data_IF_716825093331
#
_entry.id   IF_716825093331
#
_cell.length_a   1.000
_cell.length_b   1.000
_cell.length_c   1.000
_cell.angle_alpha   90.00
_cell.angle_beta   90.00
_cell.angle_gamma   90.00
#
_symmetry.space_group_name_H-M   'P 1'
#
loop_
_entity.id
_entity.type
_entity.pdbx_description
1 polymer ?
#
# COMPACT_ATOMS: atom_id res chain seq x y z
N UNK A 1 -26.03 -68.21 -21.53
CA UNK A 1 -26.88 -68.33 -20.73
C UNK A 1 -27.65 -67.58 -20.04
N UNK A 2 -26.62 -66.46 -19.98
CA UNK A 2 -27.31 -64.99 -18.83
C UNK A 2 -27.84 -64.20 -20.13
N UNK A 3 -27.89 -64.29 -21.19
CA UNK A 3 -28.09 -63.30 -22.06
C UNK A 3 -29.77 -63.45 -22.36
N UNK A 4 -30.20 -65.18 -22.31
CA UNK A 4 -31.74 -65.30 -22.76
C UNK A 4 -32.24 -65.14 -22.25
N UNK A 5 -32.19 -64.78 -20.52
CA UNK A 5 -33.21 -64.58 -19.31
C UNK A 5 -33.27 -63.20 -19.34
N UNK A 6 -32.22 -62.14 -19.60
CA UNK A 6 -32.55 -60.36 -19.65
C UNK A 6 -33.00 -60.11 -20.89
N UNK A 7 -33.54 -60.79 -21.66
CA UNK A 7 -34.46 -60.33 -22.87
C UNK A 7 -35.72 -60.82 -22.89
N UNK A 8 -35.78 -61.63 -21.72
CA UNK A 8 -37.19 -62.13 -21.38
C UNK A 8 -38.60 -60.96 -21.13
N UNK A 9 -37.72 -59.96 -20.56
CA UNK A 9 -38.28 -59.31 -19.95
C UNK A 9 -38.59 -57.54 -20.32
N UNK A 10 -38.13 -57.70 -21.48
CA UNK A 10 -38.29 -57.09 -22.44
C UNK A 10 -39.75 -57.50 -23.32
N UNK A 11 -41.04 -57.02 -23.15
CA UNK A 11 -42.49 -57.50 -23.90
C UNK A 11 -41.88 -57.39 -25.47
N UNK A 12 -42.86 -58.55 -26.18
CA UNK A 12 -42.80 -58.42 -28.00
C UNK A 12 -42.76 -57.06 -28.54
N UNK A 13 -41.75 -56.97 -29.07
CA UNK A 13 -41.59 -55.31 -30.04
C UNK A 13 -42.11 -56.01 -31.01
N UNK A 14 -42.97 -54.61 -31.25
CA UNK A 14 -43.28 -54.96 -32.98
C UNK A 14 -42.69 -55.17 -33.99
N UNK A 15 -42.88 -55.16 -34.84
CA UNK A 15 -41.95 -55.64 -36.18
C UNK A 15 -42.21 -54.33 -36.94
N UNK A 16 -41.01 -53.44 -36.90
CA UNK A 16 -40.69 -52.17 -37.58
C UNK A 16 -40.20 -51.11 -36.75
N UNK A 17 -39.91 -51.34 -35.58
CA UNK A 17 -39.57 -50.65 -34.54
C UNK A 17 -38.39 -50.98 -34.12
N UNK A 18 -37.58 -52.12 -34.20
CA UNK A 18 -36.67 -52.88 -33.61
C UNK A 18 -35.52 -52.07 -33.72
N UNK A 19 -35.13 -51.10 -34.82
CA UNK A 19 -33.91 -50.60 -35.28
C UNK A 19 -33.83 -49.45 -34.25
N UNK A 20 -35.00 -48.40 -33.93
CA UNK A 20 -35.26 -47.64 -32.75
C UNK A 20 -34.46 -47.90 -31.65
N UNK A 21 -35.63 -49.35 -30.95
CA UNK A 21 -35.36 -49.82 -30.42
C UNK A 21 -33.55 -50.23 -29.55
N UNK A 22 -33.16 -50.59 -30.71
CA UNK A 22 -31.56 -51.03 -30.50
C UNK A 22 -30.47 -49.84 -30.16
N UNK A 23 -30.86 -48.65 -31.60
CA UNK A 23 -30.09 -47.48 -30.96
C UNK A 23 -30.37 -46.83 -29.73
N UNK A 24 -31.36 -46.71 -29.23
CA UNK A 24 -31.76 -46.03 -28.26
C UNK A 24 -31.12 -47.01 -26.79
N UNK A 25 -31.12 -48.53 -26.92
CA UNK A 25 -30.63 -49.13 -25.94
C UNK A 25 -29.01 -48.64 -25.89
N UNK A 26 -28.31 -48.71 -27.13
CA UNK A 26 -26.81 -48.34 -27.61
C UNK A 26 -26.35 -47.01 -27.31
N UNK A 27 -27.41 -46.04 -27.62
CA UNK A 27 -27.41 -44.73 -26.81
C UNK A 27 -27.53 -44.65 -25.03
N UNK A 28 -28.33 -45.53 -24.54
CA UNK A 28 -28.38 -45.74 -23.22
C UNK A 28 -27.14 -46.21 -22.40
N UNK A 29 -26.50 -47.66 -22.87
CA UNK A 29 -25.57 -47.89 -22.63
C UNK A 29 -24.26 -47.09 -22.67
N UNK A 30 -24.40 -46.46 -23.82
CA UNK A 30 -23.10 -45.73 -24.07
C UNK A 30 -23.14 -43.85 -22.97
N UNK A 31 -24.35 -43.94 -22.80
CA UNK A 31 -24.48 -42.94 -22.03
C UNK A 31 -24.45 -43.19 -20.03
N UNK A 32 -24.61 -44.58 -19.84
CA UNK A 32 -24.17 -45.20 -19.23
C UNK A 32 -22.72 -45.52 -18.63
N UNK A 33 -21.89 -45.82 -19.50
CA UNK A 33 -20.68 -46.02 -19.78
C UNK A 33 -19.55 -44.79 -19.78
N UNK A 34 -20.82 -43.42 -20.30
CA UNK A 34 -19.63 -41.97 -19.68
C UNK A 34 -20.29 -41.66 -18.34
N UNK A 35 -21.34 -41.80 -17.82
CA UNK A 35 -21.38 -41.49 -16.50
C UNK A 35 -20.81 -42.21 -15.74
N UNK A 36 -20.25 -43.75 -16.08
CA UNK A 36 -19.40 -44.37 -15.03
C UNK A 36 -17.59 -43.79 -15.00
N UNK A 37 -17.81 -43.06 -16.10
CA UNK A 37 -16.32 -42.45 -16.31
C UNK A 37 -16.08 -41.55 -15.80
N UNK A 38 -17.03 -40.49 -15.57
CA UNK A 38 -17.48 -39.26 -15.15
C UNK A 38 -17.45 -39.40 -13.25
N UNK A 39 -18.08 -40.60 -12.88
CA UNK A 39 -17.97 -40.89 -11.53
C UNK A 39 -16.71 -41.32 -11.64
N UNK A 40 -15.64 -42.18 -11.86
CA UNK A 40 -14.50 -42.59 -11.97
C UNK A 40 -13.72 -41.60 -11.89
N UNK A 41 -13.52 -40.46 -12.96
CA UNK A 41 -12.66 -38.93 -12.45
C UNK A 41 -13.37 -38.05 -11.53
N UNK A 42 -14.57 -37.93 -10.99
CA UNK A 42 -15.01 -37.38 -9.73
C UNK A 42 -14.02 -38.28 -8.74
N UNK A 43 -14.24 -39.17 -8.19
CA UNK A 43 -13.48 -40.12 -7.25
C UNK A 43 -12.01 -39.75 -7.84
N UNK A 44 -11.16 -39.81 -8.80
CA UNK A 44 -9.72 -39.59 -8.89
C UNK A 44 -9.33 -38.38 -8.51
N UNK A 45 -10.19 -37.31 -8.82
CA UNK A 45 -9.72 -36.08 -8.47
C UNK A 45 -10.66 -35.94 -6.91
N UNK A 46 -11.11 -36.06 -6.01
CA UNK A 46 -11.36 -35.70 -4.90
C UNK A 46 -10.23 -36.83 -4.28
N UNK A 47 -9.54 -38.26 -4.62
CA UNK A 47 -8.37 -38.73 -4.31
C UNK A 47 -7.06 -37.86 -4.35
N UNK A 48 -6.86 -36.73 -5.87
CA UNK A 48 -5.88 -36.23 -5.69
C UNK A 48 -6.17 -34.45 -4.61
N UNK A 49 -7.08 -34.51 -4.24
CA UNK A 49 -7.20 -33.12 -3.60
C UNK A 49 -7.00 -33.84 -2.17
N UNK A 50 -7.69 -34.79 -1.57
CA UNK A 50 -7.81 -35.17 -0.48
C UNK A 50 -6.06 -35.37 0.03
N UNK A 51 -5.33 -36.28 -1.18
CA UNK A 51 -3.64 -35.52 -0.79
C UNK A 51 -2.88 -34.75 -0.91
N UNK A 52 -3.43 -34.08 -1.19
CA UNK A 52 -2.80 -32.61 -1.89
C UNK A 52 -3.65 -31.58 -0.38
N UNK A 53 -4.37 -31.72 0.39
CA UNK A 53 -5.01 -30.93 1.52
C UNK A 53 -4.02 -31.73 2.53
N UNK A 54 -3.67 -33.24 2.94
CA UNK A 54 -3.17 -33.99 3.22
C UNK A 54 -1.31 -33.42 3.83
N UNK A 55 -1.22 -33.44 2.51
CA UNK A 55 0.71 -32.42 1.99
C UNK A 55 0.54 -30.97 2.40
N UNK A 56 -0.57 -30.54 2.31
CA UNK A 56 -0.45 -29.20 2.83
C UNK A 56 -0.80 -29.22 4.31
N UNK A 57 -1.41 -29.87 5.35
CA UNK A 57 -1.40 -29.49 6.53
C UNK A 57 -0.37 -29.94 6.98
N UNK A 58 0.44 -31.07 6.43
CA UNK A 58 1.93 -31.79 6.85
C UNK A 58 2.86 -30.45 7.00
N UNK A 59 2.96 -29.86 6.00
CA UNK A 59 3.40 -28.62 5.66
C UNK A 59 3.27 -27.53 6.78
N UNK A 60 2.12 -27.24 6.48
CA UNK A 60 1.56 -26.35 8.20
C UNK A 60 2.44 -26.51 9.58
N UNK A 61 1.76 -27.83 9.96
CA UNK A 61 2.58 -28.48 10.79
C UNK A 61 3.50 -28.55 11.03
N UNK A 62 4.85 -28.46 10.43
CA UNK A 62 6.18 -28.04 10.31
C UNK A 62 6.37 -26.95 10.45
N UNK A 63 5.92 -25.66 10.13
CA UNK A 63 6.57 -24.51 10.29
C UNK A 63 5.67 -23.70 10.75
N UNK A 64 4.23 -23.53 11.38
CA UNK A 64 3.80 -23.15 12.20
C UNK A 64 2.70 -23.55 12.56
N UNK A 65 2.91 -23.67 14.33
CA UNK A 65 1.50 -24.62 15.11
C UNK A 65 0.15 -23.71 14.74
N UNK A 66 0.27 -22.20 14.51
CA UNK A 66 -0.91 -21.35 14.75
C UNK A 66 -1.82 -21.57 13.78
N UNK A 67 -1.37 -22.01 12.27
CA UNK A 67 -2.11 -22.26 11.46
C UNK A 67 -3.30 -23.53 11.43
N UNK A 68 -5.02 -22.65 11.51
CA UNK A 68 -6.06 -24.22 11.61
C UNK A 68 -5.64 -25.43 10.49
N UNK A 69 -5.99 -26.24 10.29
CA UNK A 69 -5.65 -26.83 9.87
C UNK A 69 -7.08 -26.90 8.08
N UNK A 70 -6.19 -26.89 7.21
CA UNK A 70 -6.94 -26.98 6.17
C UNK A 70 -7.80 -27.73 5.56
N UNK A 71 -9.06 -27.14 5.39
CA UNK A 71 -10.53 -27.70 4.92
C UNK A 71 -10.81 -27.50 3.51
N UNK A 72 -12.00 -27.98 3.43
CA UNK A 72 -12.06 -28.41 1.35
C UNK A 72 -12.48 -26.72 0.64
N UNK A 73 -12.86 -25.76 2.40
CA UNK A 73 -13.61 -24.53 1.69
C UNK A 73 -12.45 -24.04 2.06
N UNK A 74 -11.35 -23.78 2.62
CA UNK A 74 -10.57 -22.39 3.46
C UNK A 74 -8.97 -22.72 3.15
N UNK A 75 -8.66 -23.47 2.36
CA UNK A 75 -7.25 -23.81 1.49
C UNK A 75 -6.40 -22.70 0.84
N UNK A 76 -7.25 -21.74 0.41
CA UNK A 76 -6.40 -20.23 -0.07
C UNK A 76 -5.53 -19.65 1.08
N UNK A 77 -6.40 -19.43 1.79
CA UNK A 77 -5.97 -18.77 2.96
C UNK A 77 -4.57 -19.09 3.85
N UNK A 78 -4.58 -21.00 3.44
CA UNK A 78 -3.14 -21.63 4.47
C UNK A 78 -2.19 -21.70 3.35
N UNK A 79 -2.70 -21.44 1.77
CA UNK A 79 -1.32 -21.42 0.56
C UNK A 79 -1.23 -20.44 0.75
N UNK A 80 -1.60 -18.37 0.97
CA UNK A 80 -1.57 -17.45 0.95
C UNK A 80 -0.41 -17.30 1.97
N UNK A 81 -0.62 -17.58 3.49
CA UNK A 81 -0.08 -17.15 3.96
C UNK A 81 1.49 -18.29 4.11
N UNK A 82 1.43 -19.57 3.36
CA UNK A 82 2.85 -20.34 3.65
C UNK A 82 3.42 -20.06 2.25
N UNK A 83 2.86 -18.99 1.29
CA UNK A 83 3.64 -18.26 -0.20
C UNK A 83 4.46 -16.60 0.79
N UNK A 84 3.40 -16.14 1.72
CA UNK A 84 4.23 -15.05 2.31
C UNK A 84 4.94 -15.33 3.50
N UNK A 85 4.95 -16.51 4.04
CA UNK A 85 5.72 -16.91 4.59
C UNK A 85 7.59 -17.43 3.63
N UNK A 86 7.25 -17.95 2.74
CA UNK A 86 8.06 -17.98 1.76
C UNK A 86 9.24 -16.95 1.08
N UNK A 87 8.19 -16.25 0.83
CA UNK A 87 8.58 -14.97 0.34
C UNK A 87 9.39 -13.93 1.50
N UNK A 88 9.02 -14.05 2.49
CA UNK A 88 9.88 -13.53 3.67
C UNK A 88 11.17 -14.20 3.90
N UNK A 89 11.10 -15.21 4.42
CA UNK A 89 12.39 -16.03 4.06
C UNK A 89 13.15 -15.51 3.08
N UNK A 90 12.88 -16.10 1.97
CA UNK A 90 13.67 -15.90 0.75
C UNK A 90 14.42 -13.93 0.84
N UNK A 91 13.73 -13.69 1.28
CA UNK A 91 14.23 -12.18 1.70
C UNK A 91 15.12 -11.45 2.32
N UNK A 92 14.66 -12.54 3.55
CA UNK A 92 15.49 -12.77 4.96
C UNK A 92 17.07 -13.23 4.36
N UNK A 93 17.00 -14.77 3.60
CA UNK A 93 18.22 -15.37 2.93
C UNK A 93 18.90 -14.11 2.12
N UNK A 94 18.03 -13.36 1.29
CA UNK A 94 19.00 -12.86 0.60
C UNK A 94 19.29 -11.53 1.41
N UNK A 95 18.70 -10.87 2.33
CA UNK A 95 19.51 -9.47 3.16
C UNK A 95 20.72 -10.06 4.20
N UNK A 96 20.89 -11.35 4.50
CA UNK A 96 21.48 -11.99 5.10
C UNK A 96 22.67 -12.41 4.04
N UNK A 97 22.56 -13.04 2.61
CA UNK A 97 23.74 -13.05 1.89
C UNK A 97 24.45 -11.48 1.37
N UNK A 98 23.74 -10.48 1.37
CA UNK A 98 24.09 -8.97 1.17
C UNK A 98 24.47 -8.55 2.19
N UNK A 99 24.61 -8.44 3.29
CA UNK A 99 25.31 -8.26 4.34
C UNK A 99 26.30 -9.51 4.91
N UNK A 100 26.49 -10.93 4.55
CA UNK A 100 27.73 -11.02 4.59
C UNK A 100 28.79 -10.69 3.83
N UNK A 101 28.48 -10.32 2.55
CA UNK A 101 29.63 -9.83 1.50
C UNK A 101 29.88 -8.28 1.92
N UNK A 102 28.92 -7.40 2.98
CA UNK A 102 29.16 -6.09 3.07
C UNK A 102 30.40 -6.64 4.25
N UNK A 103 30.15 -7.47 5.15
CA UNK A 103 31.17 -7.56 6.17
C UNK A 103 32.74 -8.22 5.78
N UNK A 104 32.31 -9.42 4.77
CA UNK A 104 33.62 -9.34 4.27
C UNK A 104 34.59 -8.46 3.26
N UNK A 105 33.54 -7.68 2.44
CA UNK A 105 34.39 -6.40 2.21
C UNK A 105 34.68 -5.41 2.98
N UNK A 106 34.44 -5.29 4.48
CA UNK A 106 35.12 -4.45 5.50
C UNK A 106 35.95 -4.75 6.03
N UNK A 107 36.12 -6.26 6.28
CA UNK A 107 37.03 -7.53 6.70
C UNK A 107 38.07 -7.11 5.77
N UNK A 108 38.11 -6.79 4.50
CA UNK A 108 39.21 -6.53 3.50
C UNK A 108 39.58 -5.21 3.97
N UNK A 109 38.96 -4.42 3.80
CA UNK A 109 39.19 -2.74 3.88
C UNK A 109 40.39 -2.88 5.14
N UNK A 110 39.68 -3.09 6.28
CA UNK A 110 40.38 -2.98 7.00
C UNK A 110 41.57 -3.66 7.56
N UNK A 111 41.85 -4.74 6.66
CA UNK A 111 43.33 -5.37 6.67
C UNK A 111 44.15 -4.61 5.66
N UNK A 112 43.41 -4.18 4.32
CA UNK A 112 44.82 -3.03 3.62
C UNK A 112 44.92 -1.78 4.46
N UNK A 113 44.34 -1.16 5.71
CA UNK A 113 44.44 -0.12 6.27
C UNK A 113 45.61 -0.08 7.15
N UNK A 114 45.18 -1.32 8.09
CA UNK A 114 46.12 -2.12 8.69
C UNK A 114 47.39 -2.07 8.19
N UNK A 115 48.06 -2.99 7.31
CA UNK A 115 49.07 -3.22 6.57
C UNK A 115 49.89 -1.75 6.04
N UNK A 116 48.88 -0.75 5.23
CA UNK A 116 49.51 0.72 5.32
C UNK A 116 49.30 1.47 6.51
N UNK A 117 48.99 0.95 7.73
CA UNK A 117 49.62 1.77 9.05
C UNK A 117 50.89 1.01 9.04
N UNK A 118 50.96 0.28 9.19
CA UNK A 118 52.50 -0.98 9.43
C UNK A 118 53.30 -0.33 9.00
N UNK A 119 52.88 -0.16 7.20
CA UNK A 119 54.09 0.50 6.41
C UNK A 119 54.19 2.04 7.22
N UNK A 120 53.29 2.62 7.28
CA UNK A 120 53.47 3.98 7.76
C UNK A 120 54.21 4.36 9.05
N UNK A 121 54.43 2.99 9.73
CA UNK A 121 54.52 3.28 11.22
C UNK A 121 56.29 2.59 11.00
N UNK A 122 56.58 2.13 9.72
CA UNK A 122 57.95 1.16 10.11
C UNK A 122 59.09 2.47 9.60
N UNK A 123 58.14 3.39 8.04
CA UNK A 123 59.04 4.50 7.51
C UNK A 123 58.99 5.63 9.13
N UNK A 124 57.91 5.68 9.59
CA UNK A 124 58.24 6.78 10.65
C UNK A 124 59.60 6.39 11.69
N UNK A 125 59.73 5.03 12.25
CA UNK A 125 60.68 4.52 12.51
C UNK A 125 61.89 4.63 12.30
N UNK A 126 62.12 4.44 11.13
CA UNK A 126 63.24 4.44 10.34
C UNK A 126 63.94 6.27 10.30
N UNK A 127 62.49 7.15 9.95
CA UNK A 127 62.81 8.30 10.07
C UNK A 127 63.25 9.00 11.44
N UNK A 128 62.23 8.60 12.51
CA UNK A 128 63.23 8.89 13.53
C UNK A 128 64.20 8.08 14.29
N UNK A 129 64.69 7.39 13.47
CA UNK A 129 66.23 6.45 14.35
C UNK A 129 67.30 7.51 13.51
N UNK A 130 67.07 7.98 12.15
CA UNK A 130 68.06 8.93 11.29
C UNK A 130 67.75 10.17 12.39
N UNK A 131 66.89 10.37 13.01
CA UNK A 131 66.95 11.73 13.58
C UNK A 131 67.19 11.58 14.48
N UNK A 132 67.64 10.85 15.33
CA UNK A 132 67.81 10.71 16.61
C UNK A 132 66.97 10.79 17.92
N UNK A 133 65.74 10.93 17.59
CA UNK A 133 64.06 11.00 18.17
C UNK A 133 63.87 9.37 18.61
N UNK A 134 63.45 9.35 20.06
CA UNK A 134 63.08 8.43 20.79
C UNK A 134 61.68 8.68 21.01
N UNK A 135 61.41 9.86 21.20
CA UNK A 135 59.29 9.88 21.30
C UNK A 135 58.97 10.41 19.77
N UNK A 136 57.54 10.37 19.63
CA UNK A 136 57.27 11.03 18.38
C UNK A 136 56.76 12.57 18.59
N UNK A 137 56.80 12.81 19.65
CA UNK A 137 56.27 14.16 20.56
C UNK A 137 57.98 15.21 20.33
N UNK A 138 59.01 14.48 19.96
CA UNK A 138 60.23 15.14 19.90
C UNK A 138 60.51 15.37 18.72
N UNK A 139 60.01 14.66 17.70
CA UNK A 139 59.82 14.64 15.49
C UNK A 139 59.63 16.64 15.41
N UNK A 140 58.61 16.97 16.25
CA UNK A 140 57.89 18.05 15.88
C UNK A 140 58.78 19.23 16.53
N UNK A 141 59.99 18.99 17.57
CA UNK A 141 60.62 19.68 17.87
C UNK A 141 62.13 19.69 17.28
N UNK A 142 61.82 18.49 16.79
CA UNK A 142 63.81 18.17 16.23
C UNK A 142 63.59 19.18 14.49
N UNK A 143 62.18 18.55 13.91
CA UNK A 143 61.59 19.33 12.74
C UNK A 143 61.88 21.15 12.56
N UNK A 144 61.67 21.20 13.83
CA UNK A 144 61.44 23.15 14.39
C UNK A 144 62.65 23.31 14.23
N UNK A 145 63.54 23.14 14.76
CA UNK A 145 65.15 22.76 15.18
C UNK A 145 65.78 22.93 13.79
N UNK A 146 65.44 21.72 13.00
CA UNK A 146 65.97 21.82 11.71
C UNK A 146 65.46 22.86 10.95
N UNK A 147 64.70 23.25 10.66
CA UNK A 147 63.75 24.57 9.67
C UNK A 147 64.81 25.73 10.17
N UNK A 148 64.64 26.14 11.57
CA UNK A 148 65.13 26.49 12.47
C UNK A 148 66.95 27.03 12.19
N UNK A 149 67.67 25.90 12.10
CA UNK A 149 69.19 26.18 11.66
C UNK A 149 69.20 25.91 10.10
N UNK A 150 67.97 25.85 9.32
CA UNK A 150 68.05 25.98 7.67
C UNK A 150 67.78 27.52 7.38
N UNK A 151 67.35 28.52 8.44
CA UNK A 151 66.67 29.48 7.99
C UNK A 151 67.98 30.22 8.48
N UNK A 152 68.56 29.97 9.59
CA UNK A 152 69.96 30.41 10.49
C UNK A 152 70.75 30.63 9.24
N UNK A 153 70.90 28.87 8.59
CA UNK A 153 72.16 29.33 7.33
C UNK A 153 71.84 29.81 6.40
N UNK A 154 70.82 30.13 6.13
CA UNK A 154 70.56 30.63 4.40
C UNK A 154 70.54 31.99 4.64
N UNK A 155 70.63 32.92 6.21
CA UNK A 155 70.42 33.94 6.52
C UNK A 155 71.93 34.32 6.82
N UNK A 156 72.49 33.78 6.95
CA UNK A 156 74.07 33.75 7.08
C UNK A 156 74.91 33.86 5.85
N UNK A 157 74.26 32.74 5.12
CA UNK A 157 74.75 32.95 3.73
C UNK A 157 74.23 33.81 3.23
N UNK A 158 72.99 34.40 3.00
CA UNK A 158 72.54 36.01 2.89
C UNK A 158 73.72 36.78 3.09
N UNK A 159 73.89 37.00 4.30
CA UNK A 159 74.98 38.13 5.34
C UNK A 159 76.34 38.49 5.18
N UNK A 160 76.64 36.88 4.99
CA UNK A 160 78.35 36.50 4.24
C UNK A 160 77.81 37.17 2.81
N UNK A 161 77.09 36.63 1.85
CA UNK A 161 76.81 37.47 0.26
C UNK A 161 77.08 39.47 0.71
N UNK A 162 76.09 39.65 1.54
CA UNK A 162 75.55 40.84 1.42
C UNK A 162 77.53 41.41 2.12
N UNK A 163 78.00 40.97 3.04
CA UNK A 163 79.24 41.68 3.95
C UNK A 163 80.12 41.47 2.63
N UNK A 164 80.29 40.40 1.83
CA UNK A 164 81.68 40.07 0.76
C UNK A 164 80.87 41.38 -0.29
N UNK A 165 79.45 41.31 -0.75
CA UNK A 165 78.90 42.39 -1.55
C UNK A 165 79.37 44.43 -1.14
N UNK A 166 79.74 44.42 0.50
CA UNK A 166 79.70 45.50 0.70
C UNK A 166 81.01 45.72 1.16
N UNK A 167 81.81 45.03 1.26
CA UNK A 167 83.23 45.14 1.63
C UNK A 167 84.38 44.65 0.65
N UNK A 168 84.31 44.63 -0.78
CA UNK A 168 84.99 44.16 -2.07
C UNK A 168 85.91 45.16 -2.32
N UNK A 169 86.93 45.47 -0.63
CA UNK A 169 88.52 46.34 -1.43
C UNK A 169 89.04 46.64 0.08
N UNK A 170 90.10 46.62 -0.43
CA UNK A 170 90.83 47.08 0.72
C UNK A 170 91.31 49.07 0.46
N UNK A 171 91.13 49.37 1.71
CA UNK A 171 91.02 51.40 1.55
C UNK A 171 91.70 51.62 0.82
N UNK A 172 93.40 51.54 0.44
CA UNK A 172 94.15 52.23 -0.20
C UNK A 172 93.73 51.56 -1.90
N UNK A 173 93.29 50.92 -2.51
CA UNK A 173 92.73 50.22 -4.07
C UNK A 173 91.53 51.23 -3.83
N UNK A 174 90.43 51.42 -3.01
CA UNK A 174 89.45 52.35 -3.54
C UNK A 174 90.05 53.77 -4.19
N UNK A 175 91.11 54.13 -3.17
CA UNK A 175 91.40 55.96 -3.60
C UNK A 175 92.16 55.81 -4.64
N UNK A 176 93.21 54.86 -5.27
CA UNK A 176 93.56 54.54 -6.21
C UNK A 176 92.85 54.33 -7.58
N UNK A 177 91.72 53.65 -7.67
CA UNK A 177 89.84 53.70 -8.32
C UNK A 177 89.79 54.94 -9.03
N UNK A 178 89.43 55.71 -7.84
CA UNK A 178 89.08 57.05 -7.57
C UNK A 178 89.77 58.53 -8.15
N UNK A 179 91.02 58.06 -8.41
CA UNK A 179 92.08 59.12 -8.37
C UNK A 179 91.94 59.03 -10.03
N UNK A 180 91.64 57.78 -10.71
CA UNK A 180 91.34 57.96 -12.61
C UNK A 180 89.87 57.98 -13.03
N UNK A 181 88.78 58.11 -12.22
CA UNK A 181 87.51 58.79 -12.99
C UNK A 181 86.97 60.05 -12.38
N UNK A 182 86.64 60.61 -13.18
CA UNK A 182 86.22 61.94 -13.58
C UNK A 182 84.72 61.97 -12.55
N UNK A 183 84.94 62.72 -11.47
CA UNK A 183 83.19 62.93 -10.34
C UNK A 183 81.85 62.87 -11.27
N UNK A 184 82.08 63.79 -12.89
CA UNK A 184 80.99 63.59 -13.45
C UNK A 184 80.72 62.64 -14.32
N UNK A 185 81.27 61.79 -14.58
CA UNK A 185 80.92 60.21 -14.92
C UNK A 185 80.53 59.90 -14.11
N UNK A 186 80.47 59.20 -12.81
CA UNK A 186 80.18 58.48 -12.22
C UNK A 186 78.48 59.29 -11.25
N UNK A 187 78.87 60.47 -11.49
CA UNK A 187 77.42 61.58 -11.45
C UNK A 187 76.13 61.23 -12.50
N UNK A 188 76.45 61.16 -13.80
CA UNK A 188 76.09 60.66 -14.75
C UNK A 188 75.45 59.00 -14.60
N UNK A 189 76.44 58.04 -14.46
CA UNK A 189 75.75 56.86 -14.12
C UNK A 189 75.11 56.53 -13.25
N UNK A 190 75.29 57.25 -11.76
CA UNK A 190 74.37 57.15 -10.52
C UNK A 190 73.33 57.87 -10.87
N UNK A 191 72.93 58.44 -11.57
CA UNK A 191 71.99 59.19 -12.18
C UNK A 191 70.71 58.28 -13.28
N UNK A 192 71.64 57.86 -13.85
CA UNK A 192 71.16 56.54 -14.78
C UNK A 192 70.27 55.62 -14.45
N UNK A 193 71.52 55.03 -13.24
CA UNK A 193 70.61 54.09 -12.31
C UNK A 193 69.61 54.37 -11.30
N UNK A 194 69.47 55.45 -11.16
CA UNK A 194 68.05 55.92 -10.52
C UNK A 194 66.74 56.62 -11.23
N UNK A 195 67.69 56.62 -12.25
CA UNK A 195 66.13 56.55 -13.22
C UNK A 195 65.40 55.19 -13.54
N UNK A 196 67.06 54.11 -13.86
CA UNK A 196 66.27 52.63 -13.73
C UNK A 196 65.78 51.95 -12.31
N UNK A 197 66.45 52.35 -11.38
CA UNK A 197 65.48 52.02 -10.07
C UNK A 197 63.99 52.57 -10.04
N UNK A 198 63.61 53.44 -10.13
CA UNK A 198 62.48 54.31 -10.29
C UNK A 198 61.33 53.88 -11.16
N UNK A 199 61.90 53.41 -12.88
CA UNK A 199 61.41 52.84 -13.59
C UNK A 199 61.05 51.23 -13.15
N UNK A 200 61.81 50.82 -12.53
CA UNK A 200 61.32 49.29 -12.03
C UNK A 200 60.49 49.78 -10.83
N UNK A 201 60.26 50.44 -9.72
CA UNK A 201 59.31 50.85 -8.82
C UNK A 201 58.09 50.57 -9.34
N UNK A 202 58.51 52.06 -10.32
CA UNK A 202 56.97 52.32 -10.86
C UNK A 202 56.11 50.50 -11.83
N UNK A 203 56.64 50.03 -12.32
CA UNK A 203 56.27 48.59 -12.74
C UNK A 203 56.31 47.84 -12.00
N UNK A 204 56.58 47.61 -11.24
CA UNK A 204 56.57 46.88 -9.47
C UNK A 204 55.21 47.43 -8.80
N UNK A 205 55.32 48.53 -8.76
CA UNK A 205 53.51 49.08 -8.12
C UNK A 205 52.83 48.38 -9.13
N UNK A 206 52.59 48.90 -10.46
CA UNK A 206 51.46 48.40 -11.50
C UNK A 206 51.29 47.10 -11.18
N UNK A 207 51.99 46.30 -11.15
CA UNK A 207 52.04 44.87 -10.84
C UNK A 207 51.71 44.22 -9.62
N UNK A 208 52.11 44.73 -8.74
CA UNK A 208 50.98 44.97 -7.43
C UNK A 208 49.68 45.07 -7.13
N UNK A 209 49.83 46.35 -7.56
CA UNK A 209 48.03 47.02 -7.99
C UNK A 209 47.07 45.78 -9.03
N UNK A 210 47.71 45.46 -10.11
CA UNK A 210 47.13 44.58 -10.61
C UNK A 210 46.80 43.04 -9.86
N UNK A 211 47.95 42.42 -9.02
CA UNK A 211 47.65 41.12 -8.23
C UNK A 211 46.33 41.32 -7.38
N UNK A 212 46.62 42.58 -6.64
CA UNK A 212 45.15 43.20 -5.53
C UNK A 212 44.11 42.75 -6.48
N UNK A 213 44.05 43.83 -7.37
CA UNK A 213 42.58 43.86 -8.35
C UNK A 213 42.31 42.60 -8.24
N UNK A 214 43.27 41.94 -8.98
CA UNK A 214 42.67 39.86 -9.36
C UNK A 214 42.55 39.88 -8.50
N UNK A 215 43.26 39.51 -6.87
CA UNK A 215 43.19 38.75 -5.98
C UNK A 215 41.35 39.13 -5.25
N UNK A 216 40.72 41.00 -5.30
CA UNK A 216 39.72 41.21 -4.90
C UNK A 216 38.73 40.68 -6.27
N UNK A 217 38.99 40.12 -7.42
CA UNK A 217 37.99 40.03 -8.00
C UNK A 217 37.47 38.04 -8.18
N UNK A 218 38.74 37.71 -8.03
CA UNK A 218 38.65 36.02 -7.21
C UNK A 218 38.15 35.86 -6.07
N UNK A 219 37.78 37.00 -5.32
CA UNK A 219 37.70 36.75 -3.92
C UNK A 219 36.22 37.16 -4.07
N UNK A 220 35.73 37.68 -4.84
CA UNK A 220 34.46 38.47 -5.23
C UNK A 220 33.62 37.22 -5.81
N UNK A 221 33.99 36.20 -7.13
CA UNK A 221 33.86 35.47 -7.57
C UNK A 221 33.85 33.84 -6.88
N UNK A 222 34.53 33.79 -5.81
CA UNK A 222 34.79 32.72 -4.89
C UNK A 222 33.48 33.01 -3.68
N UNK A 223 33.06 33.89 -3.64
CA UNK A 223 31.85 33.85 -2.60
C UNK A 223 30.04 34.17 -3.80
N UNK A 224 30.54 33.61 -4.61
CA UNK A 224 29.13 33.27 -5.39
C UNK A 224 28.53 32.39 -5.07
N UNK A 225 27.68 32.96 -3.61
CA UNK A 225 26.64 32.43 -2.81
C UNK A 225 25.00 31.97 -3.76
N UNK A 226 24.89 32.46 -4.85
CA UNK A 226 24.03 31.84 -5.45
C UNK A 226 23.38 30.46 -5.64
N UNK A 227 24.73 30.03 -6.27
CA UNK A 227 24.75 28.44 -5.95
C UNK A 227 24.31 27.50 -5.09
N UNK A 228 25.27 28.04 -3.98
CA UNK A 228 24.92 27.75 -2.81
C UNK A 228 23.14 27.50 -1.97
N UNK A 229 22.79 29.06 -2.33
CA UNK A 229 21.72 28.94 -2.05
C UNK A 229 20.78 28.54 -2.99
N UNK A 230 21.01 28.49 -4.60
CA UNK A 230 19.80 27.74 -5.37
C UNK A 230 19.87 26.30 -4.68
N UNK A 231 21.14 25.41 -4.09
CA UNK A 231 21.05 24.06 -3.95
C UNK A 231 20.52 23.99 -2.46
N UNK A 232 20.45 24.64 -1.34
CA UNK A 232 19.66 24.57 -0.75
C UNK A 232 17.97 24.81 -0.49
N UNK A 233 17.75 25.78 -1.36
CA UNK A 233 16.26 26.31 -1.82
C UNK A 233 15.80 24.92 -2.40
N UNK A 234 16.65 23.79 -3.36
CA UNK A 234 16.22 22.30 -4.19
C UNK A 234 16.23 22.03 -3.18
N UNK A 235 16.93 21.76 -1.86
CA UNK A 235 16.85 20.53 -0.94
C UNK A 235 15.86 20.82 0.23
N UNK A 236 15.56 22.08 0.25
CA UNK A 236 14.50 22.66 1.50
C UNK A 236 13.16 21.69 0.51
N UNK A 237 13.05 22.15 -1.05
CA UNK A 237 11.78 22.09 -1.88
C UNK A 237 11.50 20.41 -1.74
N UNK A 238 12.75 20.03 -1.75
CA UNK A 238 12.84 18.40 -2.00
C UNK A 238 11.96 17.02 -0.75
N UNK A 239 12.55 17.90 0.52
CA UNK A 239 12.17 17.66 1.64
C UNK A 239 11.02 18.11 1.71
N UNK A 240 10.25 18.80 1.35
CA UNK A 240 8.96 19.05 1.30
C UNK A 240 7.81 18.41 0.51
N UNK A 241 8.47 18.16 -0.86
CA UNK A 241 8.22 17.32 -1.30
C UNK A 241 7.40 15.95 -0.81
N UNK A 242 8.53 15.46 -0.54
CA UNK A 242 8.83 13.73 0.20
C UNK A 242 7.83 13.85 1.22
N UNK A 243 7.54 15.07 2.26
CA UNK A 243 6.26 14.81 3.07
C UNK A 243 5.68 14.79 2.55
N UNK A 244 4.68 15.81 1.65
CA UNK A 244 3.79 16.10 1.19
C UNK A 244 3.08 14.37 0.61
N UNK A 245 4.39 14.18 -0.05
CA UNK A 245 3.60 12.92 -0.66
C UNK A 245 3.57 11.57 0.49
N UNK A 246 4.56 11.43 1.57
CA UNK A 246 4.12 10.76 2.22
C UNK A 246 2.56 10.57 2.62
N UNK A 247 2.30 11.82 2.70
CA UNK A 247 0.53 12.67 3.32
C UNK A 247 -0.23 11.89 2.38
N UNK A 248 -0.20 12.17 1.37
CA UNK A 248 -0.78 12.11 -0.02
C UNK A 248 -0.94 10.66 -0.15
N UNK A 249 0.14 9.42 0.11
CA UNK A 249 -0.07 8.45 -0.29
C UNK A 249 -0.72 7.72 0.75
N UNK A 250 -0.84 7.99 2.33
CA UNK A 250 -1.70 7.74 2.88
C UNK A 250 -2.96 7.63 3.28
N UNK A 251 -3.47 9.06 2.87
CA UNK A 251 -5.30 9.28 2.66
C UNK A 251 -5.01 8.64 1.08
N UNK A 252 -4.80 8.35 0.27
CA UNK A 252 -4.98 8.11 -0.83
C UNK A 252 -5.32 6.32 -0.55
N UNK A 253 -4.23 5.92 -0.06
CA UNK A 253 -4.13 4.63 0.48
C UNK A 253 -5.79 4.23 1.09
N UNK A 254 -5.86 5.16 2.09
CA UNK A 254 -7.12 4.77 2.75
C UNK A 254 -8.67 5.23 1.90
N UNK A 255 -8.45 6.22 1.37
CA UNK A 255 -9.48 6.60 0.21
C UNK A 255 -9.91 5.08 -0.90
N UNK A 256 -8.29 4.07 -1.38
CA UNK A 256 -8.72 3.26 -1.68
C UNK A 256 -8.89 2.00 -0.69
N UNK A 257 -8.72 1.75 0.52
CA UNK A 257 -9.33 1.18 1.32
C UNK A 257 -10.78 0.87 1.72
N UNK A 258 -11.22 2.28 1.71
CA UNK A 258 -12.78 2.67 2.11
C UNK A 258 -13.45 2.06 0.47
N UNK A 259 -12.89 2.76 -0.48
CA UNK A 259 -13.71 2.27 -1.57
C UNK A 259 -14.24 0.78 -1.71
N UNK A 260 -13.09 -0.08 -1.30
CA UNK A 260 -13.05 -1.37 -1.70
C UNK A 260 -13.94 -1.86 -0.39
N UNK A 261 -13.91 -2.10 0.71
CA UNK A 261 -14.66 -2.16 1.98
C UNK A 261 -16.15 -1.80 1.76
N UNK A 262 -16.06 -0.73 1.21
CA UNK A 262 -17.66 -0.52 0.67
C UNK A 262 -18.61 -1.32 -0.13
N UNK A 263 -17.42 -1.70 -1.40
CA UNK A 263 -17.88 -2.12 -2.79
C UNK A 263 -18.02 -3.56 -2.45
N UNK A 264 -17.05 -4.34 -1.15
CA UNK A 264 -17.51 -5.40 -0.16
C UNK A 264 -18.40 -5.71 0.29
N UNK A 265 -18.69 -4.53 0.75
CA UNK A 265 -20.08 -4.27 1.52
C UNK A 265 -21.26 -4.62 1.17
N UNK A 266 -20.78 -3.70 -0.19
CA UNK A 266 -22.44 -3.56 -1.13
C UNK A 266 -22.52 -5.17 -2.04
N UNK A 267 -21.37 -5.78 -1.79
CA UNK A 267 -21.34 -7.22 -2.76
C UNK A 267 -21.97 -8.25 -1.95
N UNK A 268 -21.75 -8.05 -0.35
CA UNK A 268 -22.39 -9.02 0.77
C UNK A 268 -23.52 -8.39 0.99
N UNK A 269 -23.88 -7.32 1.47
CA UNK A 269 -25.29 -7.30 1.53
C UNK A 269 -26.27 -6.80 0.71
N UNK A 270 -25.53 -6.49 -0.87
CA UNK A 270 -26.69 -5.96 -2.41
C UNK A 270 -27.67 -7.53 -2.22
N UNK A 271 -26.71 -8.48 -2.82
CA UNK A 271 -28.19 -9.75 -3.12
C UNK A 271 -28.84 -10.10 -2.63
N UNK A 272 -28.49 -10.37 -1.15
CA UNK A 272 -29.17 -11.14 0.13
C UNK A 272 -30.60 -10.58 0.23
N UNK A 273 -30.70 -9.10 0.63
CA UNK A 273 -32.15 -8.60 0.81
C UNK A 273 -32.72 -8.18 0.33
N UNK A 274 -32.02 -7.88 -1.60
CA UNK A 274 -33.08 -7.57 -2.21
C UNK A 274 -34.04 -8.66 -2.65
N UNK A 275 -33.30 -9.86 -2.91
CA UNK A 275 -33.72 -11.08 -3.44
C UNK A 275 -35.42 -11.20 -2.49
N UNK A 276 -34.77 -11.43 -1.32
CA UNK A 276 -35.91 -11.08 0.01
C UNK A 276 -37.05 -10.44 0.13
N UNK A 277 -36.44 -9.20 0.27
CA UNK A 277 -37.50 -7.87 -0.26
C UNK A 277 -38.68 -8.49 -1.50
N UNK A 278 -37.72 -8.81 -3.07
CA UNK A 278 -38.94 -9.38 -3.75
C UNK A 278 -39.83 -11.06 -3.51
N UNK A 279 -39.15 -11.45 -2.44
CA UNK A 279 -40.28 -12.34 -1.88
C UNK A 279 -41.37 -11.70 -1.39
N UNK A 280 -41.17 -11.19 -0.22
CA UNK A 280 -41.90 -10.17 0.68
C UNK A 280 -43.07 -9.45 -0.12
N UNK A 281 -42.45 -8.61 -1.65
CA UNK A 281 -43.28 -7.92 -1.71
C UNK A 281 -44.96 -8.78 -2.84
N UNK A 282 -44.06 -9.54 -3.26
CA UNK A 282 -44.58 -10.52 -4.38
C UNK A 282 -46.16 -11.61 -3.44
N UNK A 283 -45.44 -11.57 -1.99
CA UNK A 283 -46.62 -12.48 -1.18
C UNK A 283 -47.71 -10.97 -0.48
N UNK A 284 -46.74 -9.92 -0.48
CA UNK A 284 -47.62 -8.61 0.32
C UNK A 284 -48.47 -8.53 -0.80
N UNK A 285 -48.23 -8.83 -2.37
CA UNK A 285 -48.83 -8.15 -3.33
C UNK A 285 -49.68 -9.10 -3.84
N UNK A 286 -50.07 -10.52 -3.53
CA UNK A 286 -50.63 -11.51 -3.67
C UNK A 286 -50.19 -11.89 -5.48
N UNK A 287 -49.32 -12.10 -5.30
CA UNK A 287 -48.44 -12.85 -6.80
C UNK A 287 -48.53 -11.72 -7.86
N UNK A 288 -48.97 -10.10 -7.80
CA UNK A 288 -49.23 -9.22 -8.91
C UNK A 288 -48.12 -8.71 -9.18
N UNK A 289 -47.17 -8.71 -8.75
CA UNK A 289 -45.97 -8.30 -8.66
C UNK A 289 -44.32 -8.88 -8.66
N UNK A 290 -43.78 -9.71 -9.63
CA UNK A 290 -42.97 -11.06 -9.84
C UNK A 290 -41.80 -10.97 -9.24
N UNK A 291 -41.29 -9.76 -9.80
CA UNK A 291 -39.52 -9.07 -9.90
C UNK A 291 -39.24 -7.78 -9.36
N UNK A 292 -38.51 -7.67 -8.87
CA UNK A 292 -37.60 -6.49 -8.48
C UNK A 292 -36.32 -6.47 -9.28
N UNK A 293 -35.66 -5.61 -10.05
CA UNK A 293 -34.74 -5.23 -10.46
C UNK A 293 -34.58 -4.18 -9.73
N UNK A 294 -32.88 -4.38 -9.98
CA UNK A 294 -32.20 -2.96 -9.10
C UNK A 294 -31.35 -2.31 -10.14
N UNK A 295 -31.81 -0.89 -10.53
CA UNK A 295 -31.19 -0.60 -11.63
C UNK A 295 -29.84 0.80 -11.29
N UNK A 296 -28.77 0.59 -11.73
CA UNK A 296 -28.15 2.37 -11.22
C UNK A 296 -27.74 3.31 -12.24
N UNK A 297 -28.97 4.36 -12.25
CA UNK A 297 -27.71 5.51 -13.38
C UNK A 297 -28.52 6.96 -12.36
N UNK A 298 -26.88 7.67 -12.97
CA UNK A 298 -26.33 8.10 -11.81
C UNK A 298 -26.27 8.62 -10.57
N UNK A 299 -25.96 7.57 -10.01
CA UNK A 299 -26.31 7.20 -8.72
C UNK A 299 -27.13 6.91 -8.32
N UNK A 300 -28.30 7.12 -8.73
CA UNK A 300 -29.73 6.84 -8.20
C UNK A 300 -30.26 5.64 -8.10
N UNK A 301 -30.96 4.90 -7.22
CA UNK A 301 -31.13 3.70 -6.90
C UNK A 301 -32.83 3.36 -7.91
N UNK A 302 -33.12 2.64 -9.33
CA UNK A 302 -34.16 2.78 -9.91
C UNK A 302 -34.41 0.83 -9.93
N UNK A 303 -35.54 0.96 -8.76
CA UNK A 303 -36.17 -0.05 -9.02
C UNK A 303 -37.35 -0.34 -9.78
N UNK A 304 -37.64 -1.43 -10.45
CA UNK A 304 -38.09 -2.02 -11.85
C UNK A 304 -39.04 -3.31 -11.31
N UNK A 305 -40.16 -3.46 -11.36
CA UNK A 305 -40.81 -4.96 -11.28
C UNK A 305 -41.39 -4.45 -12.65
N UNK A 306 -41.93 -6.24 -12.83
CA UNK A 306 -42.88 -6.50 -13.62
C UNK A 306 -44.17 -7.04 -12.82
N UNK A 307 -45.02 -6.60 -14.01
CA UNK A 307 -46.81 -7.24 -13.21
C UNK A 307 -47.39 -8.47 -14.36
N UNK A 308 -47.95 -9.03 -13.77
CA UNK A 308 -48.79 -10.06 -13.89
C UNK A 308 -49.17 -10.37 -14.87
N UNK A 309 -49.45 -9.15 -15.91
CA UNK A 309 -50.50 -9.52 -16.89
C UNK A 309 -49.75 -8.49 -17.75
N UNK A 310 -48.49 -8.56 -18.09
CA UNK A 310 -47.50 -7.55 -19.13
C UNK A 310 -46.31 -7.51 -18.94
N UNK A 311 -46.05 -9.21 -18.95
CA UNK A 311 -44.00 -9.34 -19.23
C UNK A 311 -43.22 -8.24 -19.78
N UNK A 312 -43.72 -7.18 -20.46
CA UNK A 312 -42.64 -6.15 -20.99
C UNK A 312 -43.06 -4.82 -20.19
N UNK A 313 -43.82 -4.70 -19.65
CA UNK A 313 -44.10 -3.16 -18.64
C UNK A 313 -43.20 -3.41 -17.59
N UNK A 314 -41.88 -2.40 -17.55
CA UNK A 314 -41.47 -2.26 -16.65
C UNK A 314 -41.81 -1.20 -15.82
N UNK A 315 -42.31 -1.24 -14.66
CA UNK A 315 -42.55 -0.28 -14.18
C UNK A 315 -41.22 0.29 -13.25
N UNK A 316 -40.37 1.46 -13.77
CA UNK A 316 -39.73 2.05 -13.00
C UNK A 316 -40.29 3.10 -11.94
N UNK A 317 -39.41 3.05 -11.18
CA UNK A 317 -39.60 3.97 -9.35
C UNK A 317 -38.14 4.47 -9.45
N UNK A 318 -38.36 5.60 -9.24
CA UNK A 318 -37.10 6.34 -8.28
C UNK A 318 -37.10 6.51 -6.96
N UNK A 319 -36.38 6.56 -6.03
CA UNK A 319 -36.19 6.97 -4.53
C UNK A 319 -37.46 8.13 -4.39
N UNK A 320 -37.47 9.46 -5.20
CA UNK A 320 -38.41 10.99 -5.33
C UNK A 320 -39.51 10.18 -5.58
N UNK A 321 -40.16 9.80 -6.25
CA UNK A 321 -41.12 9.84 -7.28
C UNK A 321 -41.60 8.23 -7.74
N UNK A 322 -42.71 8.11 -6.72
CA UNK A 322 -43.30 6.51 -6.84
C UNK A 322 -44.20 6.62 -8.45
N UNK A 323 -44.06 6.87 -9.40
CA UNK A 323 -44.61 7.48 -10.46
C UNK A 323 -44.74 6.31 -11.01
N UNK A 324 -46.45 5.66 -11.14
CA UNK A 324 -46.09 4.17 -11.81
C UNK A 324 -47.26 2.76 -11.09
N UNK A 325 -47.01 3.38 -9.12
CA UNK A 325 -47.57 2.74 -8.30
C UNK A 325 -48.62 3.46 -7.53
N UNK A 326 -49.62 2.28 -7.35
CA UNK A 326 -50.66 3.29 -6.45
C UNK A 326 -49.85 3.10 -4.73
N UNK A 327 -50.80 4.26 -4.54
CA UNK A 327 -50.26 4.66 -2.64
C UNK A 327 -49.57 3.38 -2.11
N UNK A 328 -50.65 2.47 -1.80
CA UNK A 328 -50.63 1.25 -0.87
C UNK A 328 -49.69 0.29 -1.34
N UNK A 329 -49.64 0.25 -2.75
CA UNK A 329 -48.77 -0.65 -3.34
C UNK A 329 -47.05 -0.22 -3.08
N UNK A 330 -46.38 1.21 -3.46
CA UNK A 330 -45.57 1.75 -3.06
C UNK A 330 -45.37 1.29 -1.00
N UNK A 331 -46.08 1.47 -0.70
CA UNK A 331 -46.11 1.31 1.12
C UNK A 331 -46.10 0.13 0.76
N UNK A 332 -46.22 -0.85 0.41
CA UNK A 332 -45.71 -2.29 0.41
C UNK A 332 -44.38 -3.00 -0.17
N UNK A 333 -44.18 -2.11 -1.11
CA UNK A 333 -42.71 -2.04 -1.53
C UNK A 333 -41.88 -1.86 -0.35
N UNK A 334 -41.70 -0.38 -0.30
CA UNK A 334 -40.94 0.19 1.08
C UNK A 334 -41.26 -0.83 2.36
N UNK A 335 -42.13 -1.14 3.29
CA UNK A 335 -42.18 -2.44 4.08
C UNK A 335 -41.20 -3.47 3.73
N UNK A 336 -41.82 -3.96 2.33
CA UNK A 336 -40.79 -5.09 1.81
C UNK A 336 -39.24 -5.54 2.07
N UNK A 337 -38.93 -4.01 1.11
CA UNK A 337 -37.16 -3.36 1.79
C UNK A 337 -36.95 -3.39 2.85
N UNK A 338 -37.56 -2.83 3.59
CA UNK A 338 -37.15 -2.73 4.87
C UNK A 338 -37.18 -3.70 6.01
N UNK A 339 -38.18 -4.76 5.65
CA UNK A 339 -37.90 -5.49 6.88
C UNK A 339 -37.26 -7.11 5.86
N UNK A 340 -36.93 -6.67 4.49
CA UNK A 340 -35.73 -7.33 4.18
C UNK A 340 -34.57 -7.25 4.86
N UNK A 341 -34.23 -5.74 4.76
CA UNK A 341 -33.18 -5.52 5.66
C UNK A 341 -32.70 -5.70 6.97
N UNK A 342 -34.09 -5.48 7.70
CA UNK A 342 -34.13 -5.71 8.70
C UNK A 342 -33.72 -7.16 9.29
N UNK A 343 -34.39 -8.22 8.72
CA UNK A 343 -34.28 -9.75 8.59
C UNK A 343 -32.41 -10.10 8.11
N UNK A 344 -32.04 -9.62 7.44
CA UNK A 344 -30.39 -9.51 7.03
C UNK A 344 -30.21 -9.53 8.62
N UNK A 345 -30.33 -8.00 8.49
CA UNK A 345 -29.27 -7.65 10.04
C UNK A 345 -30.10 -8.49 11.51
N UNK A 346 -31.10 -9.25 11.72
CA UNK A 346 -31.31 -9.74 12.59
C UNK A 346 -30.35 -11.60 12.43
N UNK A 347 -30.60 -11.70 11.15
CA UNK A 347 -29.81 -13.12 10.98
C UNK A 347 -28.33 -12.75 10.82
N UNK A 348 -27.48 -11.54 10.38
CA UNK A 348 -26.06 -11.56 11.13
C UNK A 348 -25.85 -11.43 12.56
N UNK A 349 -26.95 -11.22 13.59
CA UNK A 349 -26.86 -11.12 14.91
C UNK A 349 -26.92 -12.32 15.34
N UNK A 350 -27.52 -13.19 14.67
CA UNK A 350 -28.15 -14.61 15.61
C UNK A 350 -26.62 -15.12 15.05
N UNK A 351 -25.85 -15.02 13.57
CA UNK A 351 -24.79 -15.58 13.36
C UNK A 351 -23.29 -15.68 14.22
N UNK A 352 -23.59 -14.45 15.03
CA UNK A 352 -22.39 -13.79 16.09
C UNK A 352 -22.98 -14.26 17.13
N UNK A 353 -23.99 -14.96 17.28
CA UNK A 353 -24.28 -15.02 19.36
C UNK A 353 -25.07 -14.17 19.49
N UNK A 354 -25.33 -12.76 19.10
CA UNK A 354 -26.01 -11.78 19.87
C UNK A 354 -27.65 -12.09 19.50
N UNK A 355 -27.84 -11.28 20.90
CA UNK A 355 -29.85 -11.36 21.06
C UNK A 355 -29.81 -10.07 19.70
N UNK A 356 -30.86 -9.83 19.06
CA UNK A 356 -31.64 -9.37 18.33
C UNK A 356 -32.42 -8.07 18.94
N UNK A 357 -32.36 -6.86 18.81
CA UNK A 357 -33.17 -6.10 19.11
C UNK A 357 -34.75 -6.56 18.94
N UNK A 358 -35.88 -5.92 19.45
CA UNK A 358 -37.44 -5.92 19.08
C UNK A 358 -37.69 -4.82 18.19
N UNK A 359 -37.92 -5.60 17.19
CA UNK A 359 -39.06 -4.15 16.01
C UNK A 359 -40.39 -3.68 16.65
N UNK A 360 -40.26 -2.62 16.56
CA UNK A 360 -41.76 -1.55 16.77
C UNK A 360 -41.82 -1.21 15.63
N UNK A 361 -43.29 -1.79 15.20
CA UNK A 361 -43.81 -0.73 14.09
C UNK A 361 -45.21 -0.19 14.06
N UNK A 362 -45.32 0.92 13.61
CA UNK A 362 -46.67 1.81 14.03
C UNK A 362 -47.37 2.08 13.04
N UNK A 363 -48.69 1.88 12.99
CA UNK A 363 -49.77 2.11 11.49
C UNK A 363 -48.64 1.53 10.67
N UNK A 364 -48.23 1.00 10.15
CA UNK A 364 -47.64 0.26 9.09
C UNK A 364 -48.86 -0.45 8.04
N UNK A 365 -49.43 -0.69 8.34
CA UNK A 365 -50.92 -1.21 7.28
C UNK A 365 -51.93 -0.63 7.23
N UNK A 366 -51.63 0.63 7.38
CA UNK A 366 -53.01 1.75 7.26
C UNK A 366 -53.74 1.92 5.51
N UNK A 367 -52.63 1.49 4.33
CA UNK A 367 -53.05 1.69 3.19
C UNK A 367 -53.31 0.58 2.89
N UNK A 368 -53.46 -0.85 3.48
CA UNK A 368 -53.65 -2.13 2.71
C UNK A 368 -54.68 -2.54 3.07
N UNK A 369 -55.69 -3.38 2.16
CA UNK A 369 -56.80 -3.83 2.19
C UNK A 369 -56.33 -5.04 2.91
N UNK A 370 -57.95 -5.72 3.55
CA UNK A 370 -57.61 -6.78 4.32
C UNK A 370 -56.94 -8.04 4.41
N UNK A 371 -56.68 -8.44 2.55
CA UNK A 371 -56.00 -9.77 2.14
C UNK A 371 -54.68 -9.21 1.96
N UNK A 372 -54.38 -8.21 1.88
CA UNK A 372 -52.66 -7.54 1.72
C UNK A 372 -52.43 -7.38 3.11
N UNK A 373 -53.33 -6.97 3.96
CA UNK A 373 -52.84 -6.48 5.65
C UNK A 373 -52.08 -8.25 6.09
N UNK A 374 -53.57 -9.12 5.97
CA UNK A 374 -53.28 -10.79 6.63
C UNK A 374 -51.83 -10.77 5.85
N UNK A 375 -51.61 -11.00 4.46
CA UNK A 375 -50.62 -11.63 3.95
C UNK A 375 -49.05 -10.47 4.70
N UNK A 376 -49.22 -9.55 4.94
CA UNK A 376 -48.03 -8.32 5.56
C UNK A 376 -47.78 -9.18 7.08
N UNK A 377 -49.26 -9.46 7.64
CA UNK A 377 -49.13 -9.90 9.33
C UNK A 377 -48.42 -11.45 9.17
N UNK A 378 -48.98 -12.25 8.14
CA UNK A 378 -48.06 -13.55 7.63
C UNK A 378 -46.39 -13.07 8.06
N UNK A 379 -46.18 -12.42 7.12
CA UNK A 379 -44.73 -12.15 7.00
C UNK A 379 -43.67 -11.89 8.40
N UNK A 380 -44.73 -10.81 8.95
CA UNK A 380 -44.36 -10.38 10.58
C UNK A 380 -44.57 -11.04 11.43
N UNK A 381 -45.22 -12.56 11.31
CA UNK A 381 -44.90 -13.87 12.57
C UNK A 381 -44.23 -14.59 12.23
N UNK A 382 -43.47 -14.68 10.92
CA UNK A 382 -42.69 -15.18 10.78
C UNK A 382 -41.08 -14.90 11.17
N UNK A 383 -41.10 -13.43 10.28
CA UNK A 383 -39.95 -12.47 10.90
C UNK A 383 -40.23 -12.70 12.93
N UNK A 384 -41.59 -12.56 13.63
CA UNK A 384 -41.44 -13.27 14.87
C UNK A 384 -40.65 -14.76 15.18
N UNK A 385 -40.49 -15.29 14.70
CA UNK A 385 -39.84 -16.50 15.29
C UNK A 385 -38.47 -16.02 15.40
N UNK A 386 -37.92 -15.19 14.72
CA UNK A 386 -36.17 -14.65 15.10
C UNK A 386 -36.29 -14.01 15.97
N UNK A 387 -37.20 -12.76 15.75
CA UNK A 387 -36.99 -11.40 16.97
C UNK A 387 -38.68 -11.12 17.36
N UNK A 388 -38.42 -10.44 18.54
CA UNK A 388 -39.97 -10.02 19.29
C UNK A 388 -40.42 -9.07 18.38
N UNK A 389 -41.45 -9.12 17.37
CA UNK A 389 -42.37 -7.97 16.88
C UNK A 389 -43.43 -7.17 17.58
N UNK A 390 -43.48 -5.90 17.76
CA UNK A 390 -44.43 -5.33 18.15
C UNK A 390 -45.05 -4.49 17.49
N UNK A 391 -46.69 -4.71 17.06
CA UNK A 391 -47.46 -3.93 15.74
C UNK A 391 -48.16 -2.83 16.86
N UNK A 392 -48.30 -1.47 16.86
CA UNK A 392 -49.24 -0.81 16.98
C UNK A 392 -49.86 -0.20 15.97
N UNK A 393 -51.77 0.25 16.11
CA UNK A 393 -52.16 0.43 14.88
C UNK A 393 -53.70 0.67 15.55
N UNK A 394 -54.11 1.44 15.50
CA UNK A 394 -55.41 2.30 15.18
C UNK A 394 -56.85 1.68 14.46
N UNK A 395 -56.24 0.52 13.69
CA UNK A 395 -57.43 -0.56 12.76
C UNK A 395 -57.68 -1.36 13.57
N UNK A 396 -59.11 -1.53 14.33
CA UNK A 396 -59.46 -2.08 14.97
C UNK A 396 -59.70 -3.84 14.00
N UNK A 397 -60.07 -3.68 13.10
CA UNK A 397 -60.33 -4.82 12.13
C UNK A 397 -59.22 -5.59 12.28
N UNK A 398 -57.69 -5.19 11.99
CA UNK A 398 -56.78 -5.75 11.79
C UNK A 398 -56.14 -7.29 12.59
N UNK A 399 -57.24 -6.52 14.52
CA UNK A 399 -56.97 -7.98 15.47
C UNK A 399 -58.27 -9.25 14.61
N UNK A 400 -59.08 -8.82 13.77
CA UNK A 400 -59.94 -9.91 13.20
C UNK A 400 -59.02 -10.93 12.91
N UNK A 401 -58.85 -9.93 11.40
CA UNK A 401 -58.23 -10.99 10.70
C UNK A 401 -57.20 -11.01 10.51
N UNK A 402 -56.41 -11.03 11.89
CA UNK A 402 -54.48 -11.40 12.47
C UNK A 402 -54.91 -12.94 12.19
N UNK A 403 -53.79 -13.55 11.67
CA UNK A 403 -53.89 -15.12 11.70
C UNK A 403 -53.23 -15.42 12.87
N UNK A 404 -53.99 -17.13 13.23
CA UNK A 404 -53.63 -17.60 14.11
C UNK A 404 -51.93 -18.17 14.24
N UNK A 405 -51.17 -17.90 14.83
CA UNK A 405 -49.76 -18.36 14.50
C UNK A 405 -49.92 -19.93 15.62
N UNK A 406 -49.55 -20.70 14.14
CA UNK A 406 -49.28 -22.13 14.58
C UNK A 406 -47.93 -22.54 15.45
N UNK A 407 -46.60 -21.41 15.01
CA UNK A 407 -45.50 -21.66 15.85
C UNK A 407 -44.96 -20.79 16.28
N UNK A 408 -45.71 -19.33 16.39
CA UNK A 408 -45.46 -17.94 16.84
C UNK A 408 -46.38 -17.88 18.06
N UNK A 409 -45.88 -17.57 19.32
CA UNK A 409 -46.70 -16.75 19.93
C UNK A 409 -47.50 -15.63 19.49
N UNK A 410 -48.86 -14.96 19.58
CA UNK A 410 -49.31 -13.98 19.13
C UNK A 410 -49.73 -13.44 20.45
N UNK A 411 -49.88 -11.89 21.07
CA UNK A 411 -50.67 -11.52 21.88
C UNK A 411 -51.67 -10.47 21.41
N UNK A 412 -52.61 -10.31 21.17
CA UNK A 412 -53.59 -9.55 21.21
C UNK A 412 -53.88 -8.91 21.97
N UNK A 413 -53.42 -7.41 21.99
CA UNK A 413 -54.03 -6.59 23.27
C UNK A 413 -54.47 -5.41 22.51
N UNK A 414 -56.03 -4.95 23.36
CA UNK A 414 -56.75 -4.25 22.55
C UNK A 414 -56.91 -2.70 23.64
N UNK A 415 -55.89 -1.76 23.39
CA UNK A 415 -55.48 -0.81 24.62
C UNK A 415 -56.84 -0.02 24.72
N UNK A 416 -57.28 -0.15 26.32
CA UNK A 416 -58.52 0.88 26.59
C UNK A 416 -58.16 2.26 26.09
N UNK A 417 -59.29 3.42 25.61
CA UNK A 417 -58.40 5.22 25.58
C UNK A 417 -58.65 5.08 27.27
N UNK A 418 -57.52 5.63 27.98
CA UNK A 418 -57.13 6.42 29.47
C UNK A 418 -58.17 7.49 29.08
N UNK A 419 -59.32 7.21 29.29
CA UNK A 419 -60.28 8.87 30.03
C UNK A 419 -59.54 9.15 31.45
N UNK A 420 -58.64 9.95 30.90
CA UNK A 420 -58.75 11.20 31.87
C UNK A 420 -60.27 12.27 32.16
N UNK A 421 -60.63 11.91 32.88
CA UNK A 421 -61.36 12.64 33.21
C UNK A 421 -60.97 13.50 34.17
N UNK A 422 -61.11 14.84 33.42
CA UNK A 422 -60.51 16.06 34.04
C UNK A 422 -61.77 17.00 34.53
#
# INVERSE_FOLDING_TARGET
>A
QQWAEAIRNLGTIPPGRSKVFADALTAAIQAHKQRLSYDKRVQDMRTERDNFLSKLNELIAVTDSSIPPCTETIWDNGLQRLQELAETENSNSQSISTLKKNIAAKELEIASQNDTLKRTEEVLNQLMEQAGCANHHEVATVIDRSEQKRRLKNDIASDKEALIRQMAMDVPAYEAELAGRDSTQLAAEADELKRRIDSMRLEHQEKRDRFTNLTRDLGALAVNTEAAEARQKLEDLRAKLEEQVTEWKSIRLAELCLKEAIKRMERDCGDKPIGRAIQFFKRMTQNRYQSLGVDYEADKMILKTTRDNQHDQLIEFNSTDATGLSEGTADQLWLSLRLAGIEARVDQMREINQDPMPIILDDVLVSFDDNRAKAAMEILMELGQKTQVIMFTHHAHLLDIAPEGNTTKVAKIRLQPTVTTN
#
